data_IF_905406642988
#
_entry.id   IF_905406642988
#
_cell.length_a   1.000
_cell.length_b   1.000
_cell.length_c   1.000
_cell.angle_alpha   90.00
_cell.angle_beta   90.00
_cell.angle_gamma   90.00
#
_symmetry.space_group_name_H-M   'P 1'
#
loop_
_entity.id
_entity.type
_entity.pdbx_description
1 polymer ?
#
# COMPACT_ATOMS: atom_id res chain seq x y z
N UNK A 1 38.65 12.84 25.33
CA UNK A 1 39.79 11.95 25.77
C UNK A 1 38.92 10.15 25.66
N UNK A 2 38.91 9.55 24.45
CA UNK A 2 38.73 8.24 24.02
C UNK A 2 37.79 7.39 23.72
N UNK A 3 36.89 7.30 22.78
CA UNK A 3 36.72 5.82 22.12
C UNK A 3 36.36 5.22 23.17
N UNK A 4 34.92 4.16 22.78
CA UNK A 4 34.63 2.72 22.45
C UNK A 4 33.97 1.88 23.06
N UNK A 5 32.80 1.74 21.55
CA UNK A 5 32.43 0.18 21.51
C UNK A 5 31.12 -0.17 22.45
N UNK A 6 30.30 -0.30 21.87
CA UNK A 6 28.90 -1.51 21.39
C UNK A 6 27.93 -2.13 22.14
N UNK A 7 26.73 -2.07 21.66
CA UNK A 7 25.88 -2.97 21.90
C UNK A 7 25.78 -4.08 22.94
N UNK A 8 24.23 -4.45 23.29
CA UNK A 8 23.57 -5.17 23.61
C UNK A 8 21.82 -5.14 23.60
N UNK A 9 21.44 -5.41 22.92
CA UNK A 9 20.19 -5.22 23.19
C UNK A 9 19.52 -6.75 23.03
N UNK A 10 19.27 -7.35 24.16
CA UNK A 10 17.62 -8.23 24.38
C UNK A 10 17.61 -9.38 24.19
N UNK A 11 17.28 -10.55 25.05
CA UNK A 11 16.76 -11.57 25.07
C UNK A 11 16.35 -12.81 26.46
N UNK A 12 15.92 -11.92 27.78
CA UNK A 12 15.77 -12.76 28.63
C UNK A 12 14.31 -12.67 29.21
N UNK A 13 13.67 -13.38 29.86
CA UNK A 13 12.59 -12.79 30.85
C UNK A 13 10.99 -13.93 29.86
N UNK A 14 10.94 -15.18 30.19
CA UNK A 14 9.74 -15.70 31.31
C UNK A 14 10.19 -16.82 31.83
N UNK A 15 10.11 -16.98 33.00
CA UNK A 15 10.25 -18.24 34.06
C UNK A 15 8.49 -18.15 33.94
N UNK A 16 8.31 -19.43 34.24
CA UNK A 16 7.46 -19.81 34.89
C UNK A 16 7.35 -21.25 35.40
N UNK A 17 7.63 -22.15 36.76
CA UNK A 17 7.26 -22.90 38.05
C UNK A 17 7.67 -24.43 37.40
N UNK A 18 8.51 -24.75 37.99
CA UNK A 18 9.09 -26.72 38.68
C UNK A 18 7.64 -27.25 39.63
N UNK A 19 7.29 -27.87 39.00
CA UNK A 19 6.94 -28.81 40.57
C UNK A 19 7.66 -30.13 40.59
N UNK A 20 7.83 -30.22 41.94
CA UNK A 20 8.54 -31.67 42.29
C UNK A 20 7.87 -32.45 42.58
N UNK A 21 8.32 -34.25 42.43
CA UNK A 21 7.49 -35.19 43.16
C UNK A 21 8.84 -36.31 42.74
N UNK A 22 9.16 -36.66 43.95
CA UNK A 22 10.12 -38.04 44.17
C UNK A 22 9.47 -39.10 43.71
N UNK A 23 10.46 -40.13 43.47
CA UNK A 23 10.22 -41.74 43.52
C UNK A 23 11.38 -42.24 43.53
N UNK A 24 11.20 -43.54 44.22
CA UNK A 24 12.24 -43.86 44.74
C UNK A 24 12.82 -45.34 43.76
N UNK A 25 13.94 -45.14 44.53
CA UNK A 25 14.79 -46.90 44.03
C UNK A 25 13.91 -48.05 44.52
N UNK A 26 14.34 -48.98 43.50
CA UNK A 26 14.54 -50.20 44.05
C UNK A 26 14.16 -51.12 42.96
N UNK A 27 14.18 -52.19 41.96
CA UNK A 27 14.20 -53.44 41.56
C UNK A 27 15.28 -54.17 41.00
N UNK A 28 15.46 -55.45 41.30
CA UNK A 28 16.66 -55.96 40.66
C UNK A 28 16.10 -56.74 39.43
N UNK A 29 17.27 -57.09 39.03
CA UNK A 29 18.11 -58.20 38.11
C UNK A 29 16.77 -58.81 37.07
N UNK A 30 16.95 -59.29 36.13
CA UNK A 30 17.82 -60.41 35.52
C UNK A 30 17.39 -60.41 33.84
N UNK A 31 18.71 -60.57 33.05
CA UNK A 31 18.99 -60.65 31.46
C UNK A 31 18.02 -61.71 31.12
N UNK A 32 17.87 -62.50 29.96
CA UNK A 32 18.39 -62.83 28.86
C UNK A 32 18.66 -61.95 27.78
N UNK A 33 19.77 -62.53 26.62
CA UNK A 33 20.15 -61.78 25.37
C UNK A 33 19.97 -62.73 24.08
N UNK A 34 18.70 -62.26 23.19
CA UNK A 34 18.13 -62.75 22.07
C UNK A 34 19.63 -62.00 21.22
N UNK A 35 19.51 -62.91 20.11
CA UNK A 35 20.14 -62.61 19.14
C UNK A 35 19.36 -61.77 17.76
N UNK A 36 19.35 -60.95 17.73
CA UNK A 36 18.58 -60.26 16.35
C UNK A 36 19.95 -59.41 15.90
N UNK A 37 20.60 -60.29 14.40
CA UNK A 37 21.58 -59.41 13.42
C UNK A 37 20.83 -58.59 12.56
N UNK A 38 21.14 -56.96 12.66
CA UNK A 38 20.34 -56.07 12.26
C UNK A 38 21.43 -55.68 11.24
N UNK A 39 20.93 -56.00 9.89
CA UNK A 39 21.45 -56.00 8.63
C UNK A 39 21.25 -54.36 8.26
N UNK A 40 22.16 -53.47 8.45
CA UNK A 40 22.29 -52.11 8.12
C UNK A 40 22.68 -52.05 6.83
N UNK A 41 20.96 -51.99 6.32
CA UNK A 41 21.19 -52.13 4.54
C UNK A 41 21.78 -50.08 4.45
N UNK A 42 23.02 -50.26 4.23
CA UNK A 42 23.46 -48.53 3.42
C UNK A 42 22.09 -48.03 3.04
N UNK A 43 21.78 -47.15 3.85
CA UNK A 43 20.44 -46.39 2.32
C UNK A 43 21.61 -45.48 1.56
N UNK A 44 21.71 -45.83 0.26
CA UNK A 44 22.55 -44.63 -0.36
C UNK A 44 21.45 -43.78 -0.73
N UNK A 45 21.51 -42.65 0.06
CA UNK A 45 21.11 -41.42 0.23
C UNK A 45 21.33 -41.12 -1.29
N UNK A 46 20.35 -40.66 -2.28
CA UNK A 46 20.35 -40.13 -3.66
C UNK A 46 21.00 -39.08 -3.39
N UNK A 47 21.98 -38.69 -3.86
CA UNK A 47 22.89 -37.34 -4.36
C UNK A 47 21.98 -36.61 -4.57
N UNK A 48 21.26 -35.58 -3.81
CA UNK A 48 20.40 -34.29 -4.28
C UNK A 48 21.60 -33.14 -4.96
N UNK A 49 21.02 -33.56 -6.48
CA UNK A 49 21.53 -32.22 -7.15
C UNK A 49 21.13 -31.22 -7.18
N UNK A 50 21.73 -30.52 -6.11
CA UNK A 50 21.31 -29.14 -6.14
C UNK A 50 21.46 -28.29 -7.53
N UNK A 51 20.25 -28.28 -8.62
CA UNK A 51 20.32 -27.72 -9.60
C UNK A 51 20.20 -26.16 -9.28
N UNK A 52 21.42 -25.66 -9.55
CA UNK A 52 21.68 -24.45 -9.54
C UNK A 52 21.10 -23.20 -10.80
N UNK A 53 20.51 -23.02 -10.95
CA UNK A 53 19.87 -22.47 -12.84
C UNK A 53 20.01 -21.32 -12.03
N UNK A 54 20.91 -20.68 -11.69
CA UNK A 54 21.15 -18.86 -11.42
C UNK A 54 22.01 -18.48 -12.69
N UNK A 55 22.06 -19.00 -13.89
CA UNK A 55 22.81 -18.25 -15.53
C UNK A 55 21.14 -17.60 -15.83
N UNK A 56 20.55 -17.95 -15.94
CA UNK A 56 19.33 -17.46 -16.53
C UNK A 56 18.55 -16.24 -16.10
N UNK A 57 18.58 -16.18 -14.99
CA UNK A 57 17.66 -15.11 -13.97
C UNK A 57 18.06 -13.52 -14.18
N UNK A 58 19.16 -13.35 -15.09
CA UNK A 58 19.85 -12.32 -15.53
C UNK A 58 18.88 -11.58 -16.89
N UNK A 59 19.34 -12.42 -17.83
CA UNK A 59 18.39 -12.38 -19.19
C UNK A 59 17.10 -12.29 -19.13
N UNK A 60 16.12 -13.04 -18.30
CA UNK A 60 14.74 -12.64 -17.40
C UNK A 60 14.31 -11.22 -17.27
N UNK A 61 15.02 -10.50 -16.20
CA UNK A 61 15.00 -9.27 -15.76
C UNK A 61 15.51 -8.31 -16.89
N UNK A 62 16.63 -8.69 -17.75
CA UNK A 62 16.52 -7.31 -18.73
C UNK A 62 15.49 -7.74 -20.06
N UNK A 63 14.92 -8.93 -20.00
CA UNK A 63 13.66 -9.37 -21.17
C UNK A 63 12.56 -8.05 -20.73
N UNK A 64 12.45 -8.47 -19.50
CA UNK A 64 10.84 -8.31 -18.29
C UNK A 64 11.50 -6.80 -18.23
N UNK A 65 12.47 -5.86 -18.43
CA UNK A 65 12.55 -4.56 -18.32
C UNK A 65 11.90 -3.94 -19.90
N UNK A 66 12.79 -4.92 -20.98
CA UNK A 66 12.38 -4.28 -22.55
C UNK A 66 10.59 -4.42 -22.33
N UNK A 67 10.21 -5.46 -22.00
CA UNK A 67 8.82 -5.83 -22.27
C UNK A 67 7.94 -4.45 -21.62
N UNK A 68 8.89 -4.04 -20.26
CA UNK A 68 7.45 -3.42 -19.66
C UNK A 68 7.99 -1.52 -20.16
N UNK A 69 8.87 -1.47 -20.59
CA UNK A 69 9.49 -0.14 -21.95
C UNK A 69 8.39 -0.25 -22.91
N UNK A 70 8.31 -1.50 -23.63
CA UNK A 70 7.33 -1.68 -24.78
C UNK A 70 5.85 -1.26 -24.71
N UNK A 71 5.53 -1.81 -23.12
CA UNK A 71 4.00 -1.35 -22.92
C UNK A 71 3.95 -0.70 -22.30
N UNK A 72 4.88 0.23 -22.08
CA UNK A 72 4.81 1.37 -21.75
C UNK A 72 4.46 3.02 -22.80
N UNK A 73 5.25 2.54 -24.01
CA UNK A 73 5.41 2.75 -25.04
C UNK A 73 3.75 2.56 -25.93
N UNK A 74 3.65 1.62 -25.75
CA UNK A 74 2.48 0.87 -26.58
C UNK A 74 0.75 1.45 -25.34
N UNK A 75 1.01 1.61 -24.30
CA UNK A 75 0.35 2.86 -23.67
C UNK A 75 -0.01 4.26 -23.79
N UNK A 76 1.23 4.52 -23.87
CA UNK A 76 1.36 5.93 -24.70
C UNK A 76 0.85 5.85 -26.49
N UNK A 77 1.02 4.96 -27.03
CA UNK A 77 0.71 5.23 -28.44
C UNK A 77 -1.15 5.33 -28.16
N UNK A 78 -1.88 4.53 -27.42
CA UNK A 78 -2.91 3.63 -27.26
C UNK A 78 -3.73 5.14 -26.29
N UNK A 79 -2.86 6.32 -26.06
CA UNK A 79 -3.88 7.05 -25.30
C UNK A 79 -4.97 8.10 -26.09
N UNK A 80 -5.85 7.89 -26.09
CA UNK A 80 -7.01 8.30 -26.54
C UNK A 80 -6.63 10.28 -26.72
N UNK A 81 -6.41 11.02 -27.22
CA UNK A 81 -5.46 12.24 -27.21
C UNK A 81 -6.36 13.39 -27.40
N UNK A 82 -7.22 13.27 -26.65
CA UNK A 82 -8.85 14.23 -26.36
C UNK A 82 -8.28 15.19 -24.80
N UNK A 83 -8.59 16.19 -24.65
CA UNK A 83 -8.29 16.92 -23.19
C UNK A 83 -9.16 16.51 -22.36
N UNK A 84 -9.07 15.62 -21.00
CA UNK A 84 -9.98 15.03 -19.95
C UNK A 84 -11.29 16.16 -20.22
N UNK A 85 -12.30 15.01 -20.21
CA UNK A 85 -13.95 15.66 -19.59
C UNK A 85 -13.77 17.17 -19.07
N UNK A 86 -14.52 18.08 -18.91
CA UNK A 86 -14.68 18.96 -17.80
C UNK A 86 -16.22 18.13 -17.67
N UNK A 87 -15.92 18.29 -15.73
CA UNK A 87 -17.23 17.62 -15.02
C UNK A 87 -18.02 18.94 -14.45
N UNK A 88 -19.25 18.73 -14.80
CA UNK A 88 -20.42 19.71 -14.45
C UNK A 88 -21.18 18.91 -12.98
N UNK A 89 -21.92 19.30 -12.13
CA UNK A 89 -22.89 18.86 -11.04
C UNK A 89 -24.06 18.28 -11.85
N UNK A 90 -23.75 17.84 -12.46
CA UNK A 90 -24.83 16.84 -13.89
C UNK A 90 -24.70 15.37 -13.52
N UNK A 91 -23.57 15.03 -13.32
CA UNK A 91 -22.65 13.69 -13.05
C UNK A 91 -22.81 13.86 -11.68
N UNK A 92 -22.85 13.95 -10.97
CA UNK A 92 -22.79 13.74 -9.18
C UNK A 92 -23.89 13.59 -8.07
N UNK A 93 -24.00 13.28 -7.61
CA UNK A 93 -25.25 13.55 -6.62
C UNK A 93 -24.25 14.28 -5.33
N UNK A 94 -24.48 15.13 -4.70
CA UNK A 94 -24.36 15.76 -3.81
C UNK A 94 -25.11 15.87 -2.82
N UNK A 95 -24.62 15.71 -1.06
CA UNK A 95 -25.48 15.35 0.11
C UNK A 95 -24.38 16.48 0.94
N UNK A 96 -25.66 16.75 1.67
CA UNK A 96 -25.12 18.35 3.01
C UNK A 96 -25.44 17.45 4.25
N UNK A 97 -24.24 17.35 5.06
CA UNK A 97 -24.07 17.33 6.01
C UNK A 97 -23.97 18.38 6.75
N UNK A 98 -23.70 17.81 8.45
CA UNK A 98 -23.02 18.93 9.30
C UNK A 98 -21.60 18.42 9.67
N UNK A 99 -21.04 19.53 9.36
CA UNK A 99 -19.42 19.32 9.25
C UNK A 99 -19.22 18.95 11.50
N UNK A 100 -18.46 17.75 10.99
CA UNK A 100 -17.73 17.22 12.13
C UNK A 100 -17.01 18.32 13.27
N UNK A 101 -17.56 19.04 14.11
CA UNK A 101 -16.48 20.19 14.79
C UNK A 101 -15.71 19.53 16.14
N UNK A 102 -14.41 20.31 16.62
CA UNK A 102 -13.96 19.90 17.25
C UNK A 102 -14.74 19.47 18.88
N UNK A 103 -15.43 18.69 19.30
CA UNK A 103 -16.73 18.66 20.41
C UNK A 103 -16.59 17.34 19.99
N UNK A 104 -16.69 17.26 21.34
CA UNK A 104 -17.39 15.00 21.78
C UNK A 104 -18.58 15.48 22.08
N UNK A 105 -18.74 13.46 21.94
CA UNK A 105 -20.26 13.24 21.81
C UNK A 105 -20.84 13.42 22.14
N UNK A 106 -22.37 13.82 21.39
CA UNK A 106 -23.70 12.93 21.77
C UNK A 106 -24.58 12.00 20.99
N UNK A 107 -24.96 11.29 21.41
CA UNK A 107 -25.54 10.03 20.50
C UNK A 107 -26.95 10.76 20.07
N UNK A 108 -27.55 10.25 18.85
CA UNK A 108 -28.75 9.71 18.41
C UNK A 108 -29.35 10.95 17.85
N UNK A 109 -30.30 11.34 16.96
CA UNK A 109 -31.50 10.94 16.66
C UNK A 109 -32.74 11.69 16.97
N UNK A 110 -33.08 12.81 16.23
CA UNK A 110 -34.44 14.01 16.29
C UNK A 110 -34.06 14.92 16.70
N UNK A 111 -33.64 16.11 15.91
CA UNK A 111 -33.68 17.51 16.46
C UNK A 111 -33.83 18.39 15.02
N UNK A 112 -35.62 17.99 14.48
CA UNK A 112 -36.25 18.37 13.41
C UNK A 112 -36.08 19.93 13.50
N UNK A 113 -36.11 21.22 12.70
CA UNK A 113 -35.80 22.15 12.62
C UNK A 113 -36.97 23.05 13.56
N UNK A 114 -36.48 23.95 14.88
CA UNK A 114 -37.23 25.14 15.13
C UNK A 114 -36.23 26.10 15.41
N UNK A 115 -35.90 27.20 14.51
CA UNK A 115 -35.50 28.57 14.71
C UNK A 115 -36.90 29.10 15.28
N UNK A 116 -37.05 29.02 16.03
CA UNK A 116 -38.65 30.32 16.27
C UNK A 116 -37.59 31.49 16.99
N UNK A 117 -37.54 32.17 15.65
CA UNK A 117 -37.12 33.73 16.22
C UNK A 117 -38.67 34.27 16.90
N UNK A 118 -38.99 34.06 17.93
CA UNK A 118 -39.78 34.66 18.95
C UNK A 118 -39.59 36.76 19.24
N UNK A 119 -39.45 37.50 18.26
CA UNK A 119 -39.39 38.54 18.72
C UNK A 119 -40.71 38.84 19.35
N UNK A 120 -40.57 38.95 20.85
CA UNK A 120 -41.52 39.63 21.94
C UNK A 120 -40.82 41.31 21.96
N UNK A 121 -41.33 42.16 21.08
CA UNK A 121 -41.09 43.16 21.39
C UNK A 121 -41.80 43.52 23.09
N UNK A 122 -41.36 43.39 24.07
CA UNK A 122 -41.97 43.85 25.12
C UNK A 122 -40.95 45.58 25.41
N UNK A 123 -41.65 46.50 25.96
CA UNK A 123 -41.59 47.84 25.97
C UNK A 123 -41.31 48.06 27.51
N UNK A 124 -39.83 49.13 27.56
CA UNK A 124 -39.93 50.26 28.85
C UNK A 124 -39.93 49.38 30.09
N UNK A 125 -38.35 49.15 30.45
CA UNK A 125 -38.12 49.91 31.68
C UNK A 125 -36.81 50.04 32.55
N UNK A 126 -35.35 50.39 32.30
CA UNK A 126 -34.28 50.43 32.96
C UNK A 126 -33.73 48.90 32.88
N UNK A 127 -32.93 48.64 32.35
CA UNK A 127 -32.04 47.30 32.34
C UNK A 127 -31.16 47.26 30.72
N UNK A 128 -29.78 47.09 31.04
CA UNK A 128 -28.99 47.47 29.39
C UNK A 128 -29.27 46.02 29.36
N UNK A 129 -29.99 45.69 28.26
CA UNK A 129 -30.11 44.66 27.65
C UNK A 129 -28.98 44.38 26.96
N UNK A 130 -28.18 43.41 27.27
CA UNK A 130 -27.04 42.62 26.37
C UNK A 130 -27.46 41.94 25.51
N UNK A 131 -27.90 42.44 24.42
CA UNK A 131 -28.10 41.04 23.05
C UNK A 131 -26.92 40.06 22.84
N UNK A 132 -27.31 39.25 23.68
CA UNK A 132 -26.18 38.11 22.92
C UNK A 132 -26.90 37.59 21.63
N UNK A 133 -26.29 38.09 20.45
CA UNK A 133 -26.68 37.32 19.06
C UNK A 133 -25.57 35.68 19.37
N UNK A 134 -26.54 34.94 19.58
CA UNK A 134 -26.22 33.75 19.39
C UNK A 134 -26.19 33.50 17.74
N UNK A 135 -24.68 33.14 17.45
CA UNK A 135 -24.66 32.76 15.84
C UNK A 135 -25.28 31.65 15.69
N UNK A 136 -26.24 31.72 14.55
CA UNK A 136 -27.18 30.57 14.35
C UNK A 136 -25.81 29.33 13.86
N UNK A 137 -25.73 28.26 14.60
CA UNK A 137 -24.48 27.63 14.51
C UNK A 137 -24.66 25.94 13.78
N UNK A 138 -25.88 26.46 13.08
CA UNK A 138 -26.50 24.70 12.53
C UNK A 138 -26.76 25.09 10.83
N UNK A 139 -25.61 25.68 10.10
CA UNK A 139 -25.92 25.46 8.92
C UNK A 139 -25.03 23.73 8.30
N UNK A 140 -25.65 23.00 7.66
CA UNK A 140 -25.16 21.93 7.33
C UNK A 140 -24.06 22.03 6.02
N UNK A 141 -22.47 22.38 6.88
CA UNK A 141 -21.76 23.06 5.85
C UNK A 141 -20.97 21.87 4.88
N UNK A 142 -21.07 20.96 5.74
CA UNK A 142 -20.04 19.80 5.07
C UNK A 142 -20.98 19.32 3.74
N UNK A 143 -20.43 18.90 2.65
CA UNK A 143 -20.38 18.61 1.20
C UNK A 143 -20.22 17.20 1.09
N UNK A 144 -20.77 16.09 1.04
CA UNK A 144 -20.44 14.94 0.80
C UNK A 144 -21.36 14.44 -0.85
N UNK A 145 -19.96 14.35 -1.73
CA UNK A 145 -20.07 14.21 -3.23
C UNK A 145 -20.16 12.83 -3.88
N UNK A 146 -21.10 12.23 -4.36
CA UNK A 146 -20.69 10.39 -4.78
C UNK A 146 -20.72 10.75 -6.64
N UNK A 147 -19.80 10.05 -7.40
CA UNK A 147 -20.05 10.11 -8.20
C UNK A 147 -19.84 8.66 -8.87
N UNK A 148 -20.64 7.98 -9.92
CA UNK A 148 -20.73 6.69 -10.54
C UNK A 148 -19.27 6.55 -11.39
N UNK A 149 -18.52 5.85 -10.76
CA UNK A 149 -17.48 5.60 -11.96
C UNK A 149 -17.97 4.21 -12.93
N UNK A 150 -18.45 3.37 -12.35
CA UNK A 150 -18.62 2.46 -13.89
C UNK A 150 -19.60 2.61 -14.82
N UNK A 151 -20.78 3.64 -14.40
CA UNK A 151 -22.24 3.90 -15.42
C UNK A 151 -21.57 5.37 -16.35
N UNK A 152 -20.54 5.23 -15.79
CA UNK A 152 -20.02 7.22 -16.53
C UNK A 152 -19.35 6.64 -17.39
N UNK A 153 -20.51 6.47 -18.84
CA UNK A 153 -20.46 5.97 -20.12
C UNK A 153 -19.35 7.27 -21.29
N UNK A 154 -19.14 8.48 -20.56
CA UNK A 154 -18.60 9.44 -21.06
C UNK A 154 -17.05 9.38 -20.57
N UNK A 155 -16.66 8.55 -19.76
CA UNK A 155 -15.42 8.34 -19.49
C UNK A 155 -14.91 7.34 -20.27
N UNK A 156 -13.75 7.45 -20.97
CA UNK A 156 -12.54 6.21 -21.37
C UNK A 156 -12.90 5.28 -20.40
N UNK A 157 -12.59 4.13 -20.79
CA UNK A 157 -12.77 2.54 -19.95
C UNK A 157 -11.26 2.45 -19.04
N UNK A 158 -10.16 2.76 -19.71
CA UNK A 158 -8.68 2.99 -19.20
C UNK A 158 -8.68 3.98 -18.17
N UNK A 159 -9.35 5.17 -18.27
CA UNK A 159 -9.77 6.06 -16.71
C UNK A 159 -10.58 5.51 -16.00
N UNK A 160 -11.49 4.84 -16.20
CA UNK A 160 -12.49 4.30 -14.62
C UNK A 160 -11.56 3.42 -14.06
N UNK A 161 -11.18 2.42 -15.38
CA UNK A 161 -10.16 1.79 -14.44
C UNK A 161 -9.15 2.06 -13.44
N UNK A 162 -8.40 2.83 -14.35
CA UNK A 162 -7.55 3.95 -13.37
C UNK A 162 -7.95 4.37 -12.29
N UNK A 163 -9.38 4.92 -11.63
CA UNK A 163 -9.53 5.36 -11.20
C UNK A 163 -10.37 4.87 -9.92
N UNK A 164 -10.48 3.25 -10.65
CA UNK A 164 -10.68 2.02 -9.47
C UNK A 164 -9.87 1.54 -8.68
N UNK A 165 -8.88 1.58 -9.39
CA UNK A 165 -7.46 0.98 -8.97
C UNK A 165 -6.56 1.93 -8.27
N UNK A 166 -6.91 3.24 -8.33
CA UNK A 166 -5.93 4.22 -7.51
C UNK A 166 -6.70 4.96 -6.38
N UNK A 167 -8.09 5.26 -6.24
CA UNK A 167 -9.31 5.53 -5.35
C UNK A 167 -9.89 4.51 -4.99
N UNK A 168 -9.35 2.62 -4.69
CA UNK A 168 -9.94 2.06 -4.22
C UNK A 168 -10.68 1.60 -2.56
N UNK A 169 -9.42 2.70 -1.61
CA UNK A 169 -10.07 3.24 -0.49
C UNK A 169 -11.40 4.09 -0.50
N UNK A 170 -11.91 4.70 -1.11
CA UNK A 170 -12.86 5.72 -0.97
C UNK A 170 -13.71 4.85 -1.69
N UNK A 171 -14.02 3.99 -2.36
CA UNK A 171 -15.07 3.35 -3.48
C UNK A 171 -15.77 2.49 -2.88
N UNK A 172 -17.34 2.68 -2.54
CA UNK A 172 -18.51 1.64 -2.73
C UNK A 172 -17.90 0.35 -3.61
N UNK A 173 -18.89 -0.78 -2.87
CA UNK A 173 -19.36 -2.10 -3.86
C UNK A 173 -19.99 -1.66 -4.48
N UNK A 174 -20.84 -0.80 -5.17
CA UNK A 174 -21.59 -0.33 -6.57
C UNK A 174 -20.58 0.38 -7.34
N UNK A 175 -18.94 0.87 -6.82
CA UNK A 175 -18.29 1.62 -7.97
C UNK A 175 -18.31 3.23 -7.73
N UNK A 176 -19.18 3.30 -6.61
CA UNK A 176 -19.32 5.16 -6.44
C UNK A 176 -17.99 5.50 -5.30
N UNK A 177 -17.05 6.50 -6.05
CA UNK A 177 -16.59 6.93 -5.15
C UNK A 177 -17.06 8.65 -4.85
N UNK A 178 -16.53 8.44 -3.60
CA UNK A 178 -16.96 9.55 -2.41
C UNK A 178 -16.15 10.50 -1.71
N UNK A 179 -16.67 11.68 -2.26
CA UNK A 179 -15.70 12.78 -1.81
C UNK A 179 -16.33 13.61 -1.09
N UNK A 180 -15.73 14.39 0.02
CA UNK A 180 -16.05 14.88 0.99
C UNK A 180 -15.14 16.55 0.99
N UNK A 181 -15.75 17.30 1.64
CA UNK A 181 -15.48 19.18 1.44
C UNK A 181 -15.97 19.42 2.84
N UNK A 182 -15.03 20.18 3.67
CA UNK A 182 -15.39 21.27 4.66
C UNK A 182 -14.62 22.26 5.20
N UNK A 183 -14.20 22.94 3.64
CA UNK A 183 -13.00 23.85 3.72
C UNK A 183 -13.59 24.84 4.49
N UNK A 184 -14.73 25.69 3.86
CA UNK A 184 -14.84 26.75 4.30
C UNK A 184 -16.37 26.73 5.29
N UNK A 185 -17.26 27.54 5.28
CA UNK A 185 -18.80 27.78 6.48
C UNK A 185 -19.72 27.99 5.14
N UNK A 186 -19.32 28.01 3.93
CA UNK A 186 -20.07 28.26 2.66
C UNK A 186 -20.51 26.54 1.64
N UNK A 187 -21.82 26.64 1.55
CA UNK A 187 -21.95 25.21 0.94
C UNK A 187 -21.65 25.58 -0.39
N UNK A 188 -21.43 26.62 -0.92
CA UNK A 188 -21.29 26.86 -2.89
C UNK A 188 -19.79 26.57 -2.82
N UNK A 189 -18.69 27.13 -1.60
CA UNK A 189 -17.61 26.71 -1.98
C UNK A 189 -17.00 25.51 -1.36
N UNK A 190 -17.31 25.00 -0.55
CA UNK A 190 -17.57 23.63 -0.40
C UNK A 190 -17.80 22.73 -1.93
N UNK A 191 -19.04 22.87 -2.20
CA UNK A 191 -19.13 22.02 -3.60
C UNK A 191 -18.33 22.39 -4.64
N UNK A 192 -17.78 24.02 -4.81
CA UNK A 192 -16.61 24.06 -6.01
C UNK A 192 -15.25 23.29 -5.49
N UNK A 193 -14.96 23.37 -4.48
CA UNK A 193 -13.73 22.42 -3.54
C UNK A 193 -13.95 21.00 -3.90
N UNK A 194 -15.14 20.44 -3.86
CA UNK A 194 -15.05 19.31 -3.73
C UNK A 194 -15.32 18.96 -5.68
N UNK A 195 -15.69 19.78 -6.35
CA UNK A 195 -15.83 19.47 -7.69
C UNK A 195 -14.04 19.71 -8.24
N UNK A 196 -13.15 20.49 -7.64
CA UNK A 196 -12.01 20.46 -8.17
C UNK A 196 -11.36 19.80 -7.87
N UNK A 197 -11.48 18.66 -6.48
CA UNK A 197 -10.80 17.51 -6.00
C UNK A 197 -11.21 16.21 -6.98
N UNK A 198 -12.76 16.52 -7.21
CA UNK A 198 -12.99 15.33 -8.36
C UNK A 198 -12.03 15.30 -9.67
N UNK A 199 -11.92 17.17 -10.42
CA UNK A 199 -11.31 17.28 -11.55
C UNK A 199 -9.74 16.71 -11.12
N UNK A 200 -8.93 16.99 -10.18
CA UNK A 200 -7.60 16.26 -10.01
C UNK A 200 -7.35 15.16 -10.34
N UNK A 201 -8.64 14.29 -9.61
CA UNK A 201 -8.57 12.59 -9.76
C UNK A 201 -8.78 12.53 -11.18
N UNK A 202 -9.68 13.15 -12.07
CA UNK A 202 -9.67 12.66 -13.18
C UNK A 202 -8.57 12.78 -14.36
N UNK A 203 -8.38 14.25 -13.68
CA UNK A 203 -6.60 14.50 -14.46
C UNK A 203 -5.62 13.92 -14.18
N UNK A 204 -5.66 13.05 -12.77
CA UNK A 204 -4.19 12.53 -12.57
C UNK A 204 -4.43 10.83 -13.30
N UNK A 205 -5.79 10.48 -13.18
CA UNK A 205 -6.26 9.40 -13.90
C UNK A 205 -5.88 9.22 -15.49
N UNK A 206 -6.67 10.36 -16.20
CA UNK A 206 -6.22 10.87 -17.54
C UNK A 206 -4.81 11.00 -17.77
N UNK A 207 -3.86 11.23 -16.76
CA UNK A 207 -2.37 11.40 -17.02
C UNK A 207 -1.79 10.52 -17.53
N UNK A 208 -1.24 9.89 -19.19
CA UNK A 208 -0.44 8.96 -19.42
C UNK A 208 1.20 9.24 -19.47
N UNK A 209 1.50 9.02 -18.58
CA UNK A 209 3.22 8.91 -18.41
C UNK A 209 3.59 8.62 -19.89
N UNK A 210 4.53 9.82 -20.52
CA UNK A 210 5.17 9.68 -21.68
C UNK A 210 5.81 8.92 -21.56
N UNK A 211 5.95 7.77 -23.05
CA UNK A 211 7.16 7.02 -23.23
C UNK A 211 8.85 7.40 -22.69
N UNK A 212 9.30 6.48 -21.55
CA UNK A 212 10.71 7.00 -21.91
C UNK A 212 11.69 7.15 -22.25
N UNK A 213 12.27 8.37 -22.37
CA UNK A 213 13.20 9.29 -23.29
C UNK A 213 14.43 8.26 -23.61
N UNK A 214 14.56 8.39 -24.70
CA UNK A 214 15.58 7.41 -25.71
C UNK A 214 16.57 7.89 -24.87
N UNK A 215 17.24 8.33 -23.96
CA UNK A 215 18.00 8.69 -23.50
C UNK A 215 18.30 7.58 -21.83
N UNK A 216 17.27 7.60 -21.33
CA UNK A 216 16.61 6.84 -20.04
C UNK A 216 16.84 5.10 -21.11
N UNK A 217 16.36 4.77 -21.60
CA UNK A 217 16.15 3.40 -22.47
C UNK A 217 18.10 3.08 -22.65
N UNK A 218 18.56 4.12 -23.64
CA UNK A 218 20.24 3.96 -23.29
C UNK A 218 20.87 3.50 -22.22
N UNK A 219 20.79 4.38 -20.83
CA UNK A 219 21.28 3.91 -19.44
C UNK A 219 20.50 2.92 -18.88
N UNK A 220 19.39 2.46 -19.24
CA UNK A 220 18.95 0.97 -19.15
C UNK A 220 19.89 -0.36 -19.66
N UNK A 221 19.85 -0.02 -20.79
CA UNK A 221 20.67 -0.87 -21.68
C UNK A 221 22.08 -0.95 -21.26
N UNK A 222 23.22 0.15 -20.68
CA UNK A 222 24.48 0.18 -20.40
C UNK A 222 24.43 -0.08 -19.05
N UNK A 223 23.32 -0.22 -17.95
CA UNK A 223 23.50 -0.42 -16.83
C UNK A 223 23.31 -2.03 -17.05
N UNK A 224 22.58 -2.97 -18.04
CA UNK A 224 22.61 -4.23 -18.71
C UNK A 224 23.32 -4.95 -18.77
N UNK A 225 24.43 -4.50 -19.67
CA UNK A 225 25.40 -4.58 -20.42
C UNK A 225 26.70 -4.77 -19.29
N UNK A 226 26.52 -3.25 -18.20
CA UNK A 226 28.02 -3.72 -17.54
C UNK A 226 27.60 -4.61 -16.39
N UNK A 227 26.12 -5.14 -16.38
CA UNK A 227 25.49 -6.22 -14.78
C UNK A 227 26.31 -7.33 -15.47
N UNK A 228 26.20 -7.69 -16.69
CA UNK A 228 26.10 -9.23 -17.43
C UNK A 228 27.60 -9.16 -17.47
N UNK A 229 28.80 -7.95 -17.80
CA UNK A 229 30.10 -8.31 -18.16
C UNK A 229 30.54 -8.68 -16.50
N UNK A 230 29.84 -8.02 -15.15
CA UNK A 230 30.47 -8.16 -14.02
C UNK A 230 30.14 -9.61 -13.73
N UNK A 231 29.13 -10.51 -14.22
CA UNK A 231 29.07 -11.25 -13.45
C UNK A 231 29.79 -12.56 -14.41
N UNK A 232 30.06 -12.14 -16.05
CA UNK A 232 30.67 -13.48 -16.46
C UNK A 232 32.42 -13.17 -15.93
N UNK A 233 32.65 -11.69 -15.35
CA UNK A 233 33.85 -12.24 -15.04
C UNK A 233 34.34 -12.74 -13.40
N UNK A 234 33.09 -12.55 -12.44
CA UNK A 234 33.36 -13.78 -11.12
C UNK A 234 33.27 -14.97 -11.41
N UNK A 235 32.21 -14.59 -12.79
CA UNK A 235 32.17 -16.40 -13.10
C UNK A 235 33.48 -17.45 -13.48
N UNK A 236 34.04 -16.42 -14.02
CA UNK A 236 35.91 -16.85 -14.59
C UNK A 236 36.70 -16.51 -13.65
N UNK A 237 36.36 -15.70 -12.44
CA UNK A 237 37.09 -15.58 -11.19
C UNK A 237 36.99 -16.91 -10.63
N UNK A 238 36.20 -17.29 -10.35
CA UNK A 238 35.43 -18.68 -9.44
C UNK A 238 35.57 -19.60 -9.95
N UNK A 239 35.91 -19.68 -11.63
CA UNK A 239 36.43 -21.25 -12.18
C UNK A 239 37.50 -21.11 -12.11
N UNK A 240 38.88 -20.03 -12.64
CA UNK A 240 39.81 -20.10 -12.38
C UNK A 240 40.75 -20.38 -10.79
N UNK A 241 39.59 -20.59 -9.92
CA UNK A 241 40.07 -20.29 -8.73
C UNK A 241 39.79 -21.84 -7.69
N UNK A 242 38.58 -22.38 -9.04
CA UNK A 242 38.32 -23.90 -8.78
C UNK A 242 39.91 -25.09 -9.69
N UNK A 243 40.05 -24.17 -10.97
CA UNK A 243 41.15 -24.70 -11.71
C UNK A 243 41.86 -25.05 -11.22
N UNK A 244 42.94 -24.46 -10.57
CA UNK A 244 43.50 -23.57 -9.66
C UNK A 244 44.17 -24.82 -8.80
N UNK A 245 42.78 -25.43 -7.95
CA UNK A 245 42.64 -26.03 -6.41
C UNK A 245 42.30 -27.25 -7.34
N UNK A 246 42.74 -27.66 -8.70
CA UNK A 246 42.66 -29.50 -8.91
C UNK A 246 44.13 -29.40 -9.65
N UNK A 247 44.85 -28.70 -10.03
CA UNK A 247 45.96 -28.99 -10.55
C UNK A 247 47.10 -28.66 -9.45
N UNK A 248 46.62 -28.42 -8.21
CA UNK A 248 47.59 -28.81 -7.46
C UNK A 248 47.70 -30.39 -6.69
N UNK A 249 46.92 -30.62 -7.27
CA UNK A 249 46.72 -32.19 -6.55
C UNK A 249 46.45 -33.45 -7.59
N UNK A 250 47.45 -33.18 -8.66
CA UNK A 250 48.10 -34.32 -9.42
C UNK A 250 49.63 -34.68 -8.57
N UNK A 251 49.31 -35.35 -7.77
CA UNK A 251 50.14 -36.71 -6.72
C UNK A 251 50.22 -37.76 -8.03
N UNK A 252 51.29 -37.74 -8.88
CA UNK A 252 51.98 -38.66 -9.64
C UNK A 252 53.78 -38.40 -9.32
#
# INVERSE_FOLDING_TARGET
MSTGTTRMLVKEMLQLSSSTLHFSSAFRALSPPLPFSIQLRRSRRPAIRCASSDSDKVSSRLSQVQHLLQQAEHRALSADQGPPPKITLDHVTVSFARSGGPGGQNVNKGSFVRCFVSFYFLSCLGGSLVVFVCADWAVNTKVDMRFNVKNAYWLSDRVREKILQTEKNRINKDGELVISSTKTRTQKDNIEDALAKLQEIIDAASHVPPPPSEDQKKKIAKMAAIGEQKRLKSKKVLSDKKAFRRSKNSWD
#
